data_IF_541439990422
#
_entry.id   IF_541439990422
#
_cell.length_a   1.000
_cell.length_b   1.000
_cell.length_c   1.000
_cell.angle_alpha   90.00
_cell.angle_beta   90.00
_cell.angle_gamma   90.00
#
_symmetry.space_group_name_H-M   'P 1'
#
loop_
_entity.id
_entity.type
_entity.pdbx_description
1 polymer ?
#
# COMPACT_ATOMS: atom_id res chain seq x y z
N UNK A 1 -13.48 -9.87 0.03
CA UNK A 1 -12.50 -8.61 -0.59
C UNK A 1 -10.88 -9.49 -1.04
N UNK A 2 -10.73 -9.05 -2.72
CA UNK A 2 -9.69 -9.53 -3.03
C UNK A 2 -8.37 -8.49 -3.57
N UNK A 3 -7.39 -8.99 -2.65
CA UNK A 3 -6.05 -8.32 -2.98
C UNK A 3 -5.03 -8.95 -4.26
N UNK A 4 -4.96 -7.84 -5.01
CA UNK A 4 -4.31 -8.32 -6.50
C UNK A 4 -3.19 -7.45 -6.57
N UNK A 5 -2.00 -7.73 -6.94
CA UNK A 5 -0.86 -6.84 -7.56
C UNK A 5 -0.29 -7.37 -9.26
N UNK A 6 0.19 -6.39 -9.51
CA UNK A 6 0.31 -6.62 -11.03
C UNK A 6 1.19 -7.76 -11.33
N UNK A 7 2.46 -7.83 -10.46
CA UNK A 7 3.51 -8.94 -10.70
C UNK A 7 3.65 -8.95 -9.15
N UNK A 8 4.85 -9.95 -9.71
CA UNK A 8 5.38 -10.66 -8.08
C UNK A 8 5.83 -9.64 -7.58
N UNK A 9 6.19 -9.56 -6.19
CA UNK A 9 6.77 -8.56 -5.25
C UNK A 9 8.11 -9.23 -4.13
N UNK A 10 9.13 -8.65 -3.85
CA UNK A 10 10.14 -9.01 -3.99
C UNK A 10 9.91 -10.28 -2.40
N UNK A 11 10.63 -11.04 -2.42
CA UNK A 11 11.10 -12.18 -1.81
C UNK A 11 11.34 -11.64 -0.17
N UNK A 12 11.71 -10.63 -0.23
CA UNK A 12 11.78 -10.11 1.56
C UNK A 12 10.55 -9.24 2.27
N UNK A 13 9.54 -9.21 0.87
CA UNK A 13 7.99 -8.87 1.99
C UNK A 13 7.35 -10.18 1.89
N UNK A 14 7.67 -10.96 1.95
CA UNK A 14 6.91 -11.89 1.81
C UNK A 14 6.08 -12.24 3.44
N UNK A 15 7.11 -11.60 4.46
CA UNK A 15 6.65 -11.87 5.76
C UNK A 15 5.36 -10.83 6.24
N UNK A 16 4.92 -10.42 5.04
CA UNK A 16 3.95 -9.29 5.53
C UNK A 16 2.64 -10.04 4.95
N UNK A 17 2.96 -11.34 4.05
CA UNK A 17 1.75 -12.29 3.80
C UNK A 17 2.04 -13.50 3.98
N UNK A 18 1.89 -13.80 5.44
CA UNK A 18 1.88 -14.84 6.03
C UNK A 18 0.91 -16.37 5.28
N UNK A 19 0.08 -15.48 4.73
CA UNK A 19 -1.30 -16.28 4.30
C UNK A 19 -1.81 -16.46 3.19
N UNK A 20 -0.86 -16.07 1.84
CA UNK A 20 -0.78 -15.57 0.64
C UNK A 20 -2.31 -15.61 0.13
N UNK A 21 -2.46 -14.35 0.67
CA UNK A 21 -3.87 -13.62 0.24
C UNK A 21 -3.66 -12.37 -0.84
N UNK A 22 -2.60 -11.86 -0.74
CA UNK A 22 -1.94 -11.56 -2.38
C UNK A 22 -1.70 -11.69 -3.53
N UNK A 23 -2.48 -12.07 -4.53
CA UNK A 23 -2.75 -12.18 -5.45
C UNK A 23 -1.74 -12.15 -7.10
N UNK A 24 -1.41 -12.87 -7.92
CA UNK A 24 -0.16 -12.15 -8.54
C UNK A 24 -1.32 -12.67 -10.07
N UNK A 25 -1.48 -11.06 -10.38
CA UNK A 25 -2.20 -11.18 -12.17
C UNK A 25 -1.35 -11.96 -13.16
N UNK A 26 -0.38 -11.83 -13.13
CA UNK A 26 0.38 -12.30 -14.20
C UNK A 26 0.28 -13.79 -14.54
N UNK A 27 0.15 -14.50 -12.90
CA UNK A 27 -0.50 -16.05 -13.12
C UNK A 27 -1.43 -16.70 -13.09
N UNK A 28 -2.43 -15.75 -13.48
CA UNK A 28 -3.79 -16.41 -13.38
C UNK A 28 -4.74 -15.20 -14.01
N UNK A 29 -5.01 -15.99 -15.04
CA UNK A 29 -6.21 -14.68 -16.46
C UNK A 29 -7.66 -14.90 -15.43
N UNK A 30 -8.08 -15.56 -14.33
CA UNK A 30 -9.20 -15.65 -13.97
C UNK A 30 -9.28 -14.52 -12.82
N UNK A 31 -8.12 -13.81 -12.58
CA UNK A 31 -8.41 -12.58 -11.89
C UNK A 31 -8.89 -11.35 -12.34
N UNK A 32 -8.81 -11.73 -13.82
CA UNK A 32 -9.16 -10.30 -14.64
C UNK A 32 -11.08 -10.36 -14.67
N UNK A 33 -11.75 -11.65 -14.34
CA UNK A 33 -13.04 -11.33 -14.22
C UNK A 33 -13.46 -11.21 -13.28
N UNK A 34 -12.25 -11.36 -11.86
CA UNK A 34 -12.74 -10.43 -10.49
C UNK A 34 -12.66 -8.95 -10.44
N UNK A 35 -11.97 -8.34 -11.29
CA UNK A 35 -11.72 -6.92 -11.60
C UNK A 35 -12.77 -6.41 -11.92
N UNK A 36 -12.99 -7.00 -13.34
CA UNK A 36 -14.21 -6.89 -13.46
C UNK A 36 -15.88 -6.30 -13.29
N UNK A 37 -15.97 -7.74 -12.32
CA UNK A 37 -16.78 -7.88 -11.59
C UNK A 37 -17.00 -6.94 -10.61
N UNK A 38 -16.46 -6.59 -9.79
CA UNK A 38 -15.96 -5.88 -8.79
C UNK A 38 -17.15 -4.45 -8.63
N UNK A 39 -17.66 -4.43 -7.61
CA UNK A 39 -18.36 -3.21 -7.21
C UNK A 39 -17.66 -2.10 -6.49
N UNK A 40 -16.54 -2.15 -6.25
CA UNK A 40 -15.56 -1.26 -5.66
C UNK A 40 -13.52 -1.48 -5.96
N UNK A 41 -13.34 -0.90 -6.85
CA UNK A 41 -12.40 -0.91 -6.77
C UNK A 41 -11.39 0.28 -5.67
N UNK A 42 -10.25 -0.43 -5.27
CA UNK A 42 -9.30 0.83 -4.57
C UNK A 42 -7.80 0.31 -4.67
N UNK A 43 -7.56 1.90 -5.87
CA UNK A 43 -5.90 1.87 -6.70
C UNK A 43 -5.41 2.36 -6.08
N UNK A 44 -3.85 1.94 -4.90
CA UNK A 44 -3.47 2.25 -3.80
C UNK A 44 -2.14 2.46 -4.37
N UNK A 45 -1.19 3.50 -4.29
CA UNK A 45 -0.02 3.81 -4.50
C UNK A 45 0.29 4.07 -5.95
N UNK A 46 -0.50 4.38 -6.78
CA UNK A 46 -0.44 4.28 -8.17
C UNK A 46 -1.77 5.88 -8.71
N UNK A 47 -0.56 6.57 -9.26
CA UNK A 47 -1.60 7.43 -10.01
C UNK A 47 -2.13 7.96 -11.34
N UNK A 48 -1.71 6.71 -12.31
CA UNK A 48 -2.04 6.44 -13.34
C UNK A 48 -2.07 4.63 -13.69
N UNK A 49 -3.39 4.20 -14.19
CA UNK A 49 -3.29 2.62 -14.92
C UNK A 49 -2.29 2.16 -15.47
N UNK A 50 -1.62 3.30 -15.87
CA UNK A 50 -0.05 2.58 -16.87
C UNK A 50 0.83 1.76 -16.05
N UNK A 51 0.65 2.22 -14.75
CA UNK A 51 1.40 1.60 -13.15
C UNK A 51 1.41 0.07 -13.10
N UNK A 52 -0.07 -0.89 -13.60
CA UNK A 52 -0.80 -1.93 -13.33
C UNK A 52 -0.73 -2.58 -14.61
N UNK A 53 -0.12 -2.25 -15.66
CA UNK A 53 0.40 -3.41 -16.59
C UNK A 53 -0.66 -4.02 -17.46
N UNK A 54 -0.89 -5.02 -17.50
CA UNK A 54 -1.91 -6.00 -18.14
C UNK A 54 -3.34 -5.90 -17.36
N UNK A 55 -3.13 -4.95 -15.90
CA UNK A 55 -4.67 -5.57 -15.45
C UNK A 55 -5.36 -4.05 -15.36
N UNK A 56 -4.78 -3.09 -16.25
CA UNK A 56 -4.83 -1.66 -16.70
C UNK A 56 -6.74 -2.03 -17.61
N UNK A 57 -6.64 -2.57 -18.77
CA UNK A 57 -7.64 -2.89 -19.74
C UNK A 57 -9.09 -3.71 -18.61
N UNK A 58 -8.67 -4.24 -17.55
CA UNK A 58 -9.80 -5.17 -17.04
C UNK A 58 -10.50 -4.23 -15.57
N UNK A 59 -9.44 -3.13 -15.45
CA UNK A 59 -9.80 -1.91 -14.85
C UNK A 59 -10.86 -1.12 -15.06
N UNK A 60 -10.25 -0.64 -16.86
CA UNK A 60 -11.20 0.44 -17.46
C UNK A 60 -12.46 -0.69 -17.67
N UNK A 61 -12.37 -1.62 -18.21
CA UNK A 61 -13.63 -2.66 -18.19
C UNK A 61 -14.86 -2.66 -17.61
N UNK A 62 -14.25 -2.83 -16.21
CA UNK A 62 -15.01 -2.52 -15.12
C UNK A 62 -16.21 -1.67 -15.00
N UNK A 63 -17.30 -1.72 -14.41
CA UNK A 63 -18.17 -0.99 -14.03
C UNK A 63 -18.20 -0.42 -12.36
N UNK A 64 -17.07 -1.25 -11.64
CA UNK A 64 -17.07 -1.01 -10.61
C UNK A 64 -16.64 0.73 -9.90
N UNK A 65 -17.41 1.19 -8.86
CA UNK A 65 -16.54 2.43 -8.33
C UNK A 65 -15.17 2.26 -8.18
N UNK A 66 -14.23 3.36 -8.26
CA UNK A 66 -12.83 3.75 -8.44
C UNK A 66 -12.67 4.26 -7.37
N UNK A 67 -12.02 4.22 -6.54
CA UNK A 67 -11.49 5.08 -5.54
C UNK A 67 -10.03 5.07 -5.27
N UNK A 68 -9.45 6.11 -5.22
CA UNK A 68 -7.53 6.33 -5.91
C UNK A 68 -7.15 6.76 -4.43
N UNK A 69 -6.20 6.16 -3.78
CA UNK A 69 -5.40 6.93 -2.71
C UNK A 69 -3.70 6.70 -3.26
N UNK A 70 -3.28 7.76 -3.33
CA UNK A 70 -2.17 7.70 -3.86
C UNK A 70 -1.52 9.03 -3.47
N UNK A 71 -0.06 9.62 -3.10
CA UNK A 71 0.66 10.40 -2.99
C UNK A 71 1.80 11.07 -4.24
N UNK A 72 1.83 10.44 -5.10
CA UNK A 72 2.30 10.89 -6.51
C UNK A 72 2.33 11.82 -6.71
N UNK A 73 2.80 12.91 -7.24
CA UNK A 73 2.50 13.96 -8.23
C UNK A 73 1.99 13.58 -9.52
N UNK A 74 1.18 14.15 -10.53
CA UNK A 74 0.28 14.47 -11.57
C UNK A 74 -0.55 13.06 -11.95
N UNK A 75 -1.66 13.25 -11.19
CA UNK A 75 -2.59 12.30 -11.08
C UNK A 75 -3.36 11.99 -12.43
N UNK A 76 -3.68 11.19 -13.33
CA UNK A 76 -4.52 10.97 -14.10
C UNK A 76 -6.24 10.80 -13.51
N UNK A 77 -6.94 10.62 -14.33
CA UNK A 77 -8.32 11.11 -14.05
C UNK A 77 -8.93 10.12 -14.27
N UNK A 78 -8.62 9.24 -13.61
CA UNK A 78 -9.70 7.45 -13.49
C UNK A 78 -10.21 7.21 -12.88
N UNK A 79 -10.51 7.52 -11.85
CA UNK A 79 -11.21 7.30 -10.67
C UNK A 79 -12.28 8.47 -9.96
N UNK A 80 -13.48 8.03 -9.36
CA UNK A 80 -14.42 8.41 -9.22
C UNK A 80 -14.13 9.28 -7.89
N UNK A 81 -13.77 8.76 -7.01
CA UNK A 81 -12.73 9.44 -6.11
C UNK A 81 -11.52 9.26 -5.80
N UNK A 82 -11.01 10.59 -5.76
CA UNK A 82 -9.22 10.79 -5.50
C UNK A 82 -8.86 11.23 -4.30
N UNK A 83 -8.22 10.49 -3.56
CA UNK A 83 -7.44 10.70 -2.59
C UNK A 83 -6.14 10.94 -2.84
N UNK A 84 -5.49 12.42 -3.56
CA UNK A 84 -4.28 12.38 -3.96
C UNK A 84 -3.68 13.73 -3.23
N UNK A 85 -2.45 13.66 -2.45
CA UNK A 85 -1.80 14.48 -1.47
C UNK A 85 -0.11 14.08 -1.87
N UNK A 86 0.35 14.99 -2.93
CA UNK A 86 2.13 14.43 -3.33
C UNK A 86 2.58 15.28 -1.82
N UNK A 87 2.42 15.75 -0.61
CA UNK A 87 2.85 16.20 0.02
C UNK A 87 3.35 15.33 1.33
N UNK A 88 2.12 14.65 1.57
CA UNK A 88 2.20 13.28 2.35
C UNK A 88 3.83 12.35 2.11
N UNK A 89 4.08 11.83 3.08
CA UNK A 89 5.31 10.46 3.14
C UNK A 89 4.65 9.39 2.49
N UNK A 90 4.08 9.13 2.25
CA UNK A 90 3.40 7.74 1.41
C UNK A 90 1.85 7.65 1.61
N UNK A 91 1.93 6.41 0.53
CA UNK A 91 0.37 5.80 0.71
C UNK A 91 -0.28 5.72 1.90
N UNK A 92 1.10 4.81 2.50
CA UNK A 92 0.81 3.76 3.91
C UNK A 92 0.29 5.20 5.30
N UNK A 93 0.80 6.17 5.00
CA UNK A 93 0.28 7.23 5.74
C UNK A 93 -1.39 8.04 5.61
N UNK A 94 -1.49 7.70 4.56
CA UNK A 94 -2.50 8.15 4.11
C UNK A 94 -3.95 7.46 3.98
N UNK A 95 -3.24 6.07 3.93
CA UNK A 95 -4.30 5.19 4.46
C UNK A 95 -4.64 4.93 6.24
N UNK A 96 -3.81 5.53 6.93
CA UNK A 96 -4.09 5.46 8.20
C UNK A 96 -4.34 6.97 8.49
N UNK A 97 -4.76 7.74 7.77
CA UNK A 97 -5.74 8.82 8.00
C UNK A 97 -6.91 8.80 7.68
N UNK A 98 -7.15 8.12 6.42
CA UNK A 98 -8.14 7.29 5.44
C UNK A 98 -9.22 6.25 6.84
N UNK A 99 -8.60 5.45 7.82
CA UNK A 99 -9.06 4.71 8.88
C UNK A 99 -9.38 5.45 9.77
N UNK A 100 -8.60 6.74 10.27
CA UNK A 100 -9.08 7.33 11.38
C UNK A 100 -9.94 8.31 10.74
N UNK A 101 -10.43 8.92 9.77
CA UNK A 101 -10.97 9.40 9.23
C UNK A 101 -13.09 8.92 9.61
N UNK A 102 -12.60 7.58 8.85
CA UNK A 102 -13.56 6.75 8.80
C UNK A 102 -14.40 6.43 10.62
N UNK A 103 -13.48 6.72 11.67
CA UNK A 103 -13.68 6.55 12.96
C UNK A 103 -13.14 4.74 13.11
N UNK A 104 -12.10 4.51 12.46
CA UNK A 104 -11.89 3.40 12.40
C UNK A 104 -10.25 2.79 13.25
N UNK A 105 -9.75 3.76 13.81
CA UNK A 105 -8.52 3.81 14.48
C UNK A 105 -8.50 2.44 15.69
N UNK A 106 -9.32 2.32 16.18
CA UNK A 106 -9.45 0.80 17.30
C UNK A 106 -9.34 0.01 16.59
N UNK A 107 -9.48 -0.17 15.22
CA UNK A 107 -9.68 -1.79 14.48
C UNK A 107 -8.30 -1.55 13.81
N UNK A 108 -7.61 -0.79 14.27
CA UNK A 108 -5.52 -0.78 13.60
C UNK A 108 -5.28 -2.01 14.62
N UNK A 109 -4.64 -2.63 14.55
CA UNK A 109 -4.61 -3.94 14.79
C UNK A 109 -2.96 -4.40 14.86
N UNK A 110 -2.09 -5.39 15.59
CA UNK A 110 -0.33 -5.53 15.66
C UNK A 110 -0.32 -5.71 14.37
N UNK A 111 -1.39 -6.48 12.95
CA UNK A 111 -0.92 -6.80 11.95
C UNK A 111 -0.88 -5.72 10.86
N UNK A 112 -1.99 -4.79 11.20
CA UNK A 112 -2.30 -3.82 9.91
C UNK A 112 -1.19 -2.89 10.42
N UNK A 113 -0.51 -2.51 11.54
CA UNK A 113 0.49 -1.11 12.33
C UNK A 113 1.90 -1.76 11.57
N UNK A 114 1.90 -2.95 11.37
CA UNK A 114 3.48 -3.37 10.88
C UNK A 114 3.14 -2.98 9.34
N UNK A 115 2.27 -3.44 8.51
CA UNK A 115 2.36 -3.18 7.24
C UNK A 115 2.38 -1.64 7.05
N UNK A 116 1.46 -0.82 7.92
CA UNK A 116 1.82 0.64 7.52
C UNK A 116 2.65 1.54 8.05
N UNK A 117 3.75 1.01 9.10
CA UNK A 117 4.89 1.12 9.96
C UNK A 117 5.90 0.92 8.83
N UNK A 118 5.59 -0.58 7.92
CA UNK A 118 6.74 -0.75 6.66
C UNK A 118 6.68 0.26 5.98
N UNK A 119 5.69 0.38 5.63
CA UNK A 119 5.55 1.30 4.39
C UNK A 119 6.19 2.56 4.18
N UNK A 120 5.31 3.11 5.14
CA UNK A 120 5.79 4.74 6.03
C UNK A 120 7.37 5.19 5.79
N UNK A 121 8.01 3.93 6.50
CA UNK A 121 9.59 3.64 6.68
C UNK A 121 10.26 3.16 5.24
N UNK A 122 9.63 2.79 4.08
CA UNK A 122 10.73 2.09 2.74
C UNK A 122 10.45 3.48 2.34
N UNK A 123 9.04 4.21 2.26
CA UNK A 123 8.84 5.55 1.30
C UNK A 123 9.61 6.95 1.98
N UNK A 124 9.92 6.69 2.85
CA UNK A 124 10.72 7.92 3.88
C UNK A 124 11.98 7.30 3.98
N UNK A 125 12.40 6.76 3.48
CA UNK A 125 14.15 6.12 3.23
C UNK A 125 14.76 6.07 4.94
N UNK A 126 13.88 5.28 5.63
CA UNK A 126 13.48 5.33 7.02
C UNK A 126 13.60 6.48 7.95
N UNK A 127 12.75 7.10 7.91
CA UNK A 127 12.47 8.61 8.23
C UNK A 127 13.45 9.97 7.53
N UNK A 128 14.23 9.98 6.90
CA UNK A 128 15.24 10.50 6.23
C UNK A 128 15.02 11.71 5.49
N UNK A 129 13.94 11.41 4.91
CA UNK A 129 13.53 12.23 3.41
C UNK A 129 12.66 13.56 3.83
N UNK A 130 13.00 14.40 3.28
CA UNK A 130 12.08 15.61 3.39
C UNK A 130 10.65 15.58 3.90
N UNK A 131 9.86 14.52 2.96
CA UNK A 131 8.52 14.40 3.23
C UNK A 131 8.31 13.99 4.54
N UNK A 132 9.06 13.92 5.43
CA UNK A 132 8.75 12.99 6.84
C UNK A 132 8.53 14.46 7.47
N UNK A 133 7.66 14.35 8.09
CA UNK A 133 7.05 15.36 9.19
C UNK A 133 6.45 15.23 10.46
N UNK A 134 6.07 16.04 11.22
CA UNK A 134 5.75 15.81 12.50
C UNK A 134 4.73 14.71 12.41
N UNK A 135 3.28 15.01 11.23
CA UNK A 135 2.51 13.93 11.62
C UNK A 135 2.47 12.74 10.95
N UNK A 136 3.77 12.63 10.58
CA UNK A 136 4.52 11.45 10.42
C UNK A 136 4.74 10.67 11.28
N UNK A 137 5.38 11.61 12.41
CA UNK A 137 5.81 10.72 13.65
C UNK A 137 4.91 10.70 14.26
N UNK A 138 3.93 11.31 14.57
CA UNK A 138 2.95 10.84 15.19
C UNK A 138 1.74 10.09 14.69
N UNK A 139 1.53 9.58 13.47
CA UNK A 139 1.60 8.02 13.11
C UNK A 139 2.15 6.92 13.69
N UNK A 140 3.55 7.08 13.24
CA UNK A 140 4.16 6.14 13.71
C UNK A 140 4.34 6.01 15.69
N UNK A 141 4.21 6.70 16.24
CA UNK A 141 3.77 7.07 17.67
C UNK A 141 2.73 6.24 17.46
N UNK A 142 1.78 5.84 17.05
CA UNK A 142 0.60 5.61 17.44
C UNK A 142 0.74 3.71 17.09
N UNK A 143 1.12 3.67 16.04
CA UNK A 143 1.59 2.15 15.09
C UNK A 143 2.03 1.32 16.64
N UNK A 144 3.31 2.27 16.74
CA UNK A 144 4.07 1.77 17.98
C UNK A 144 3.65 1.29 19.20
N UNK A 145 2.31 1.63 19.49
CA UNK A 145 1.46 1.60 20.96
C UNK A 145 0.91 0.40 20.75
N UNK A 146 0.36 -0.86 19.41
CA UNK A 146 -0.20 -1.86 19.16
C UNK A 146 0.97 -2.52 19.96
N UNK A 147 2.21 -2.30 19.74
CA UNK A 147 3.25 -3.18 20.79
C UNK A 147 3.62 -4.02 19.11
N UNK A 148 3.91 -3.07 17.85
CA UNK A 148 4.95 -3.82 16.91
C UNK A 148 5.93 -3.38 17.25
N UNK A 149 7.45 -4.36 16.71
CA UNK A 149 8.86 -4.35 16.98
C UNK A 149 9.21 -3.89 15.95
N UNK A 150 9.41 -2.37 15.71
CA UNK A 150 10.20 -1.73 14.32
C UNK A 150 11.29 -1.63 13.98
N UNK A 151 12.22 -2.59 15.15
CA UNK A 151 13.97 -3.29 14.81
C UNK A 151 13.60 -4.69 13.88
N UNK A 152 12.18 -5.51 14.14
CA UNK A 152 12.20 -6.92 13.40
C UNK A 152 11.63 -6.68 12.30
N UNK A 153 11.23 -5.18 11.56
CA UNK A 153 10.39 -4.87 10.31
C UNK A 153 11.72 -3.92 9.64
N UNK A 154 12.57 -3.58 10.41
CA UNK A 154 13.51 -3.49 9.82
C UNK A 154 14.63 -4.05 9.00
N UNK A 155 15.11 -5.17 10.39
CA UNK A 155 15.61 -6.40 9.91
C UNK A 155 15.04 -7.27 8.69
N UNK A 156 13.79 -7.55 8.56
CA UNK A 156 12.86 -7.69 7.54
C UNK A 156 13.15 -7.29 6.15
N UNK A 157 13.42 -6.07 5.83
CA UNK A 157 13.82 -5.33 4.96
C UNK A 157 14.81 -5.17 4.48
N UNK A 158 15.68 -4.40 5.49
CA UNK A 158 17.14 -3.82 5.40
C UNK A 158 18.25 -5.10 5.51
N UNK A 159 18.07 -6.19 6.39
CA UNK A 159 18.90 -7.17 6.46
C UNK A 159 19.31 -8.07 5.70
N UNK A 160 17.75 -7.81 4.95
CA UNK A 160 17.92 -9.44 3.93
C UNK A 160 18.53 -8.21 2.63
N UNK A 161 18.78 -7.16 2.53
CA UNK A 161 19.19 -6.35 1.32
C UNK A 161 20.48 -6.70 1.24
N UNK A 162 21.35 -6.51 2.55
CA UNK A 162 22.56 -7.11 2.47
C UNK A 162 23.11 -7.90 1.96
N UNK A 163 22.38 -9.13 1.99
CA UNK A 163 23.09 -10.57 1.38
C UNK A 163 23.46 -10.79 -0.20
N UNK A 164 22.54 -9.51 -1.08
CA UNK A 164 22.63 -9.32 -2.46
C UNK A 164 23.91 -8.71 -2.90
N UNK A 165 24.60 -7.95 -2.59
CA UNK A 165 25.28 -7.17 -2.28
C UNK A 165 26.71 -6.98 -2.38
N UNK A 166 26.87 -8.45 -1.89
CA UNK A 166 28.49 -8.95 -1.41
C UNK A 166 28.62 -9.98 -2.60
#
# INVERSE_FOLDING_TARGET
VDIISPNQFPEFLKWMDPYNVIKIFDEDEKYAQKIIDAELIFTLDFNNLVRIANMKEHVEKSNAQIIMIDHHEEPSDYADFMYSEPNMSSTCEMIYHFIDKMGDSNKIDKNISRSLYAGIMTDTGSFKFPSTTELTHQVISNLLKTGISHSEIHNHIYDNLSLIHI
#
